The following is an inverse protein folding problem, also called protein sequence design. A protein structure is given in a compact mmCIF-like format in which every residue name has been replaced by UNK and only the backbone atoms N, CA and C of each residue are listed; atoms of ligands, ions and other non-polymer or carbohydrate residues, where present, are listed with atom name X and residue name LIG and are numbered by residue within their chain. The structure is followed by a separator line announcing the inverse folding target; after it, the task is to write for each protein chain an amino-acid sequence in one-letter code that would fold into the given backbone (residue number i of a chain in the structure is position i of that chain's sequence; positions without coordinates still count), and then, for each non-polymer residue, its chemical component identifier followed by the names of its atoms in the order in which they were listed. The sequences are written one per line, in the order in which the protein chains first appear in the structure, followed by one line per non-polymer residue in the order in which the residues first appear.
data_IF_882948866274
#
_entry.id   IF_882948866274
#
_cell.length_a   1.000
_cell.length_b   1.000
_cell.length_c   1.000
_cell.angle_alpha   90.00
_cell.angle_beta   90.00
_cell.angle_gamma   90.00
#
_symmetry.space_group_name_H-M   'P 1'
#
loop_
_entity.id
_entity.type
_entity.pdbx_description
1 polymer ?
2 non-polymer ?
3 water ?
#
# COMPACT_ATOMS: atom_id res chain seq x y z
N UNK A 2 -3.14 -1.23 -13.12
CA UNK A 2 -3.34 0.12 -12.59
C UNK A 2 -2.75 0.24 -11.19
N UNK A 3 -2.09 -0.83 -10.75
CA UNK A 3 -1.35 -0.81 -9.49
C UNK A 3 0.12 -0.55 -9.78
N UNK A 4 0.65 0.51 -9.19
CA UNK A 4 2.02 0.94 -9.47
C UNK A 4 3.02 0.26 -8.54
N UNK A 5 3.96 -0.49 -9.11
CA UNK A 5 5.03 -1.10 -8.32
C UNK A 5 6.09 -0.05 -8.01
N UNK A 6 6.38 0.13 -6.72
CA UNK A 6 7.22 1.24 -6.28
C UNK A 6 8.47 0.75 -5.54
N UNK A 7 9.60 1.41 -5.81
CA UNK A 7 10.87 1.06 -5.17
C UNK A 7 11.39 2.21 -4.32
N UNK A 8 12.53 2.00 -3.66
CA UNK A 8 13.20 3.05 -2.90
C UNK A 8 13.51 4.23 -3.80
N UNK A 9 13.79 3.92 -5.06
CA UNK A 9 14.22 4.89 -6.05
C UNK A 9 13.16 5.95 -6.34
N UNK A 10 11.89 5.58 -6.26
CA UNK A 10 10.82 6.49 -6.64
C UNK A 10 9.67 6.57 -5.64
N UNK A 11 9.92 6.15 -4.41
CA UNK A 11 8.89 6.18 -3.38
C UNK A 11 8.43 7.60 -3.06
N UNK A 12 9.38 8.54 -3.02
CA UNK A 12 9.07 9.91 -2.63
C UNK A 12 8.12 10.60 -3.62
N UNK A 13 8.39 10.44 -4.91
CA UNK A 13 7.56 11.07 -5.93
C UNK A 13 6.21 10.38 -6.07
N UNK A 14 6.23 9.05 -6.01
CA UNK A 14 5.03 8.26 -6.25
C UNK A 14 4.07 8.24 -5.06
N UNK A 15 4.61 8.29 -3.85
CA UNK A 15 3.79 8.18 -2.65
C UNK A 15 3.69 9.48 -1.86
N UNK A 16 4.84 9.99 -1.41
CA UNK A 16 4.87 11.18 -0.57
C UNK A 16 4.37 12.42 -1.31
N UNK A 17 4.60 12.48 -2.61
CA UNK A 17 4.22 13.67 -3.38
C UNK A 17 3.05 13.38 -4.31
N UNK A 18 2.24 12.40 -3.95
CA UNK A 18 1.01 12.12 -4.68
C UNK A 18 -0.10 13.07 -4.23
N UNK A 19 -0.83 13.61 -5.20
CA UNK A 19 -1.92 14.53 -4.91
C UNK A 19 -3.14 13.80 -4.37
N UNK A 20 -3.20 12.51 -4.64
CA UNK A 20 -4.27 11.66 -4.13
C UNK A 20 -3.78 10.87 -2.92
N UNK A 21 -4.72 10.43 -2.06
CA UNK A 21 -4.36 9.49 -1.00
C UNK A 21 -3.76 8.21 -1.59
N UNK A 22 -2.80 7.61 -0.89
CA UNK A 22 -2.12 6.43 -1.42
C UNK A 22 -2.23 5.22 -0.50
N UNK A 23 -2.66 4.10 -1.07
CA UNK A 23 -2.61 2.82 -0.37
C UNK A 23 -1.34 2.07 -0.77
N UNK A 24 -0.52 1.74 0.21
CA UNK A 24 0.76 1.09 -0.07
C UNK A 24 0.78 -0.35 0.45
N UNK A 25 0.86 -1.30 -0.47
CA UNK A 25 0.94 -2.71 -0.10
C UNK A 25 2.39 -3.17 -0.04
N UNK A 26 2.90 -3.36 1.18
CA UNK A 26 4.25 -3.88 1.36
C UNK A 26 4.24 -5.40 1.27
N UNK A 27 5.13 -5.95 0.46
CA UNK A 27 5.12 -7.38 0.15
C UNK A 27 6.53 -7.90 -0.16
N UNK A 28 6.62 -9.20 -0.40
CA UNK A 28 7.88 -9.84 -0.80
C UNK A 28 7.57 -11.17 -1.49
N UNK A 29 8.43 -11.59 -2.44
CA UNK A 29 8.22 -12.75 -3.32
C UNK A 29 7.64 -14.01 -2.67
N UNK A 30 8.18 -14.44 -1.53
CA UNK A 30 7.75 -15.70 -0.93
C UNK A 30 6.72 -15.48 0.18
N UNK A 31 5.72 -14.66 -0.12
CA UNK A 31 4.67 -14.37 0.85
C UNK A 31 3.31 -14.86 0.35
N UNK A 32 2.90 -16.03 0.83
CA UNK A 32 1.60 -16.59 0.51
C UNK A 32 0.44 -15.65 0.77
N UNK A 33 0.35 -15.11 1.99
CA UNK A 33 -0.66 -14.09 2.29
C UNK A 33 -0.56 -12.86 1.40
N UNK A 34 0.66 -12.48 1.00
CA UNK A 34 0.85 -11.38 0.07
C UNK A 34 0.20 -11.72 -1.27
N UNK A 35 0.37 -12.98 -1.67
CA UNK A 35 -0.24 -13.50 -2.89
C UNK A 35 -1.76 -13.51 -2.80
N UNK A 36 -2.27 -13.70 -1.58
CA UNK A 36 -3.70 -13.84 -1.34
C UNK A 36 -4.48 -12.54 -1.48
N UNK A 37 -3.80 -11.41 -1.29
CA UNK A 37 -4.46 -10.11 -1.38
C UNK A 37 -4.02 -9.28 -2.57
N UNK A 38 -3.04 -9.77 -3.32
CA UNK A 38 -2.58 -9.05 -4.51
C UNK A 38 -3.72 -8.82 -5.52
N UNK A 39 -4.54 -9.86 -5.81
CA UNK A 39 -5.68 -9.56 -6.68
C UNK A 39 -6.72 -8.67 -6.00
N UNK A 40 -6.80 -8.74 -4.68
CA UNK A 40 -7.69 -7.85 -3.93
C UNK A 40 -7.17 -6.42 -4.03
N UNK A 41 -5.86 -6.26 -3.89
CA UNK A 41 -5.21 -4.96 -4.07
C UNK A 41 -5.42 -4.45 -5.49
N UNK A 42 -5.39 -5.37 -6.46
CA UNK A 42 -5.58 -5.02 -7.86
C UNK A 42 -6.97 -4.44 -8.13
N UNK A 43 -7.99 -5.07 -7.55
CA UNK A 43 -9.36 -4.61 -7.74
C UNK A 43 -9.60 -3.26 -7.06
N UNK A 44 -8.88 -3.02 -5.97
CA UNK A 44 -9.03 -1.76 -5.24
C UNK A 44 -8.62 -0.56 -6.08
N UNK A 45 -7.53 -0.71 -6.81
CA UNK A 45 -7.04 0.36 -7.68
C UNK A 45 -8.06 0.68 -8.76
N UNK A 46 -8.72 -0.37 -9.25
CA UNK A 46 -9.74 -0.21 -10.27
C UNK A 46 -10.96 0.53 -9.71
N UNK A 47 -11.34 0.18 -8.49
CA UNK A 47 -12.55 0.72 -7.87
C UNK A 47 -12.33 2.09 -7.23
N UNK A 48 -11.07 2.42 -6.94
CA UNK A 48 -10.73 3.70 -6.33
C UNK A 48 -10.03 4.62 -7.32
N UNK A 49 -10.04 4.24 -8.60
CA UNK A 49 -9.33 4.98 -9.64
C UNK A 49 -9.75 6.44 -9.71
N UNK A 50 -8.77 7.33 -9.62
CA UNK A 50 -9.02 8.76 -9.66
C UNK A 50 -9.21 9.35 -8.28
N UNK A 51 -9.51 8.48 -7.31
CA UNK A 51 -9.74 8.92 -5.94
C UNK A 51 -8.62 8.46 -5.01
N UNK A 52 -8.22 7.20 -5.13
CA UNK A 52 -7.12 6.67 -4.34
C UNK A 52 -6.07 5.99 -5.21
N UNK A 53 -4.82 6.39 -5.04
CA UNK A 53 -3.71 5.74 -5.71
C UNK A 53 -3.31 4.49 -4.95
N UNK A 54 -3.05 3.41 -5.67
CA UNK A 54 -2.67 2.15 -5.05
C UNK A 54 -1.31 1.68 -5.55
N UNK A 55 -0.38 1.47 -4.62
CA UNK A 55 0.97 1.05 -4.97
C UNK A 55 1.44 -0.17 -4.18
N UNK A 56 2.50 -0.80 -4.67
CA UNK A 56 3.09 -1.95 -4.00
C UNK A 56 4.59 -1.75 -3.84
N UNK A 57 5.14 -2.26 -2.74
CA UNK A 57 6.58 -2.17 -2.48
C UNK A 57 7.17 -3.50 -2.05
N UNK A 58 8.11 -4.01 -2.84
CA UNK A 58 8.83 -5.22 -2.48
C UNK A 58 9.85 -4.91 -1.38
N UNK A 59 9.59 -5.38 -0.17
CA UNK A 59 10.43 -5.06 0.98
C UNK A 59 11.79 -5.75 0.90
N UNK A 60 11.86 -6.87 0.18
CA UNK A 60 13.11 -7.59 0.02
C UNK A 60 14.12 -6.77 -0.77
N UNK A 61 13.63 -6.11 -1.82
CA UNK A 61 14.51 -5.34 -2.69
C UNK A 61 14.55 -3.87 -2.31
N UNK A 62 13.64 -3.45 -1.45
CA UNK A 62 13.60 -2.06 -1.02
C UNK A 62 13.60 -1.92 0.49
N UNK A 63 14.74 -2.27 1.12
CA UNK A 63 14.85 -2.31 2.58
C UNK A 63 14.84 -0.93 3.22
N UNK A 64 15.17 0.09 2.43
CA UNK A 64 15.27 1.45 2.94
C UNK A 64 13.91 2.03 3.31
N UNK A 65 12.94 1.85 2.42
CA UNK A 65 11.58 2.32 2.68
C UNK A 65 10.94 1.52 3.80
N UNK A 66 11.22 0.22 3.83
CA UNK A 66 10.71 -0.66 4.87
C UNK A 66 11.16 -0.20 6.24
N UNK A 67 12.43 0.17 6.34
CA UNK A 67 13.01 0.63 7.60
C UNK A 67 12.42 1.97 8.04
N UNK A 68 12.24 2.88 7.09
CA UNK A 68 11.75 4.22 7.40
C UNK A 68 10.33 4.22 7.95
N UNK A 69 9.55 3.19 7.63
CA UNK A 69 8.15 3.14 8.04
C UNK A 69 7.84 1.95 8.93
N UNK A 70 8.89 1.37 9.51
CA UNK A 70 8.74 0.30 10.49
C UNK A 70 7.93 -0.89 10.04
N UNK A 71 8.14 -1.32 8.80
CA UNK A 71 7.48 -2.52 8.30
C UNK A 71 8.10 -3.74 8.97
N UNK A 72 7.41 -4.28 9.97
CA UNK A 72 7.94 -5.39 10.75
C UNK A 72 7.43 -6.74 10.26
N UNK A 73 6.45 -6.70 9.35
CA UNK A 73 5.92 -7.92 8.76
C UNK A 73 5.17 -7.63 7.46
N UNK A 74 4.90 -8.69 6.69
CA UNK A 74 4.22 -8.56 5.41
C UNK A 74 3.10 -9.59 5.28
N UNK A 75 2.00 -9.22 4.59
CA UNK A 75 1.76 -7.92 3.98
C UNK A 75 1.38 -6.83 4.98
N UNK A 76 1.93 -5.64 4.79
CA UNK A 76 1.60 -4.49 5.61
C UNK A 76 1.06 -3.37 4.73
N UNK A 77 -0.13 -2.88 5.07
CA UNK A 77 -0.78 -1.87 4.26
C UNK A 77 -0.77 -0.51 4.96
N UNK A 78 -0.21 0.49 4.30
CA UNK A 78 -0.21 1.85 4.81
C UNK A 78 -1.07 2.75 3.94
N UNK A 79 -1.84 3.63 4.57
CA UNK A 79 -2.59 4.63 3.83
C UNK A 79 -1.94 5.99 4.01
N UNK A 80 -1.48 6.57 2.91
CA UNK A 80 -0.83 7.86 2.94
C UNK A 80 -1.76 8.97 2.49
N UNK A 81 -1.81 10.04 3.27
CA UNK A 81 -2.56 11.22 2.88
C UNK A 81 -1.65 12.44 2.93
N UNK A 82 -1.18 12.84 1.75
CA UNK A 82 -0.29 13.99 1.59
C UNK A 82 1.00 13.88 2.41
N UNK A 83 1.73 12.79 2.20
CA UNK A 83 3.07 12.65 2.75
C UNK A 83 3.17 12.01 4.12
N UNK A 84 2.04 11.68 4.73
CA UNK A 84 2.07 11.11 6.07
C UNK A 84 1.09 9.95 6.24
N UNK A 85 1.41 9.05 7.16
CA UNK A 85 0.60 7.86 7.39
C UNK A 85 -0.61 8.14 8.27
N UNK A 86 -1.80 7.84 7.76
CA UNK A 86 -3.04 8.08 8.49
C UNK A 86 -3.71 6.78 8.91
N UNK A 87 -3.21 5.66 8.39
CA UNK A 87 -3.74 4.35 8.77
C UNK A 87 -2.73 3.25 8.48
N UNK A 88 -2.82 2.17 9.25
CA UNK A 88 -1.90 1.05 9.13
C UNK A 88 -2.64 -0.27 9.34
N UNK A 89 -2.33 -1.26 8.51
CA UNK A 89 -2.98 -2.56 8.64
C UNK A 89 -2.09 -3.69 8.13
N UNK A 90 -1.87 -4.68 8.98
CA UNK A 90 -1.05 -5.82 8.61
C UNK A 90 -1.90 -7.07 8.42
N UNK A 91 -1.41 -7.99 7.59
CA UNK A 91 -2.08 -9.25 7.38
C UNK A 91 -2.99 -9.26 6.17
N UNK A 92 -3.25 -10.45 5.66
CA UNK A 92 -4.16 -10.63 4.54
C UNK A 92 -5.57 -10.21 4.94
N UNK A 93 -5.97 -9.03 4.49
CA UNK A 93 -7.28 -8.49 4.83
C UNK A 93 -8.27 -8.66 3.69
N UNK A 94 -9.53 -8.95 4.04
CA UNK A 94 -10.59 -9.04 3.03
C UNK A 94 -10.90 -7.68 2.41
N UNK A 95 -11.24 -7.69 1.13
CA UNK A 95 -11.43 -6.49 0.33
C UNK A 95 -12.39 -5.46 0.93
N UNK A 96 -13.58 -5.91 1.34
CA UNK A 96 -14.58 -5.00 1.89
C UNK A 96 -14.15 -4.43 3.24
N UNK A 97 -13.37 -5.20 3.99
CA UNK A 97 -12.85 -4.73 5.27
C UNK A 97 -11.83 -3.62 5.04
N UNK A 98 -11.02 -3.77 4.00
CA UNK A 98 -10.04 -2.75 3.65
C UNK A 98 -10.73 -1.47 3.19
N UNK A 99 -11.71 -1.61 2.31
CA UNK A 99 -12.48 -0.47 1.83
C UNK A 99 -13.13 0.26 2.99
N UNK A 100 -13.54 -0.50 4.00
CA UNK A 100 -14.10 0.07 5.22
C UNK A 100 -13.05 0.92 5.92
N UNK A 101 -11.85 0.36 6.06
CA UNK A 101 -10.75 1.05 6.72
C UNK A 101 -10.28 2.25 5.91
N UNK A 102 -10.19 2.08 4.59
CA UNK A 102 -9.78 3.15 3.71
C UNK A 102 -10.77 4.31 3.73
N UNK A 103 -12.05 4.00 3.55
CA UNK A 103 -13.12 5.01 3.48
C UNK A 103 -13.12 6.00 4.64
N UNK A 104 -12.55 5.60 5.77
CA UNK A 104 -12.57 6.42 6.97
C UNK A 104 -11.55 7.55 6.93
N UNK A 105 -10.66 7.53 5.94
CA UNK A 105 -9.63 8.56 5.82
C UNK A 105 -9.66 9.24 4.46
N UNK A 106 -10.82 9.24 3.82
CA UNK A 106 -10.98 9.90 2.53
C UNK A 106 -12.04 11.00 2.60
X LIG B 1 2.17 -9.93 -4.29
#
# INVERSE_FOLDING_TARGET
MSVIEVTDENFEQEVLKSDKPVLVDFWAPWCGPCRMIAPIIEELAKEYEGKVKVVKVNVDENPNTAAQYGIRSIPTLLLFKNGQVVDRKVGAQPKEALKERIDKHL
CL CL
#
